data_IF_972940119080
#
_entry.id   IF_972940119080
#
_cell.length_a   1.000
_cell.length_b   1.000
_cell.length_c   1.000
_cell.angle_alpha   90.00
_cell.angle_beta   90.00
_cell.angle_gamma   90.00
#
_symmetry.space_group_name_H-M   'P 1'
#
loop_
_entity.id
_entity.type
_entity.pdbx_description
1 polymer ?
#
# COMPACT_ATOMS: atom_id res chain seq x y z
N UNK A 1 2.84 34.95 13.19
CA UNK A 1 1.10 34.79 12.81
C UNK A 1 0.22 33.31 12.44
N UNK A 2 -0.52 32.83 12.73
CA UNK A 2 -0.71 31.77 12.16
C UNK A 2 -1.74 31.68 11.09
N UNK A 3 -1.16 30.75 10.08
CA UNK A 3 -1.95 31.15 9.25
C UNK A 3 -2.52 29.92 8.70
N UNK A 4 -3.87 29.63 7.92
CA UNK A 4 -4.88 28.30 7.65
C UNK A 4 -3.26 28.13 5.80
N UNK A 5 -2.74 27.25 5.44
CA UNK A 5 -1.84 27.12 4.87
C UNK A 5 -2.62 25.63 3.60
N UNK A 6 -2.72 26.09 2.21
CA UNK A 6 -3.20 24.95 1.43
C UNK A 6 -2.89 24.79 0.17
N UNK A 7 -2.01 23.53 0.21
CA UNK A 7 -0.99 23.51 -1.27
C UNK A 7 -2.21 22.98 -2.13
N UNK A 8 -1.73 24.19 -3.03
CA UNK A 8 -2.42 24.10 -4.54
C UNK A 8 -2.38 22.82 -5.52
N UNK A 9 -1.28 22.16 -4.99
CA UNK A 9 -1.15 20.78 -5.81
C UNK A 9 -2.26 19.94 -5.22
N UNK A 10 -2.65 19.46 -4.39
CA UNK A 10 -2.96 18.18 -3.38
C UNK A 10 -4.40 18.75 -2.60
N UNK A 11 -4.91 20.22 -2.06
CA UNK A 11 -5.48 20.57 -1.74
C UNK A 11 -5.62 20.84 -0.10
N UNK A 12 -4.19 20.14 0.19
CA UNK A 12 -3.83 19.36 1.60
C UNK A 12 -4.17 20.79 2.69
N UNK A 13 -5.13 21.02 3.22
CA UNK A 13 -4.58 22.30 4.21
C UNK A 13 -3.87 21.78 5.56
N UNK A 14 -3.15 23.22 5.96
CA UNK A 14 -2.30 22.58 7.22
C UNK A 14 -2.06 24.09 7.75
N UNK A 15 -1.62 24.10 8.97
CA UNK A 15 -1.53 25.48 9.89
C UNK A 15 -0.13 25.42 10.12
N UNK A 16 0.55 26.53 9.96
CA UNK A 16 1.51 26.84 10.08
C UNK A 16 2.09 28.37 10.77
N UNK A 17 2.64 28.65 11.31
CA UNK A 17 3.39 30.04 11.41
C UNK A 17 4.30 30.07 10.22
N UNK A 18 4.62 31.81 9.86
CA UNK A 18 5.34 31.82 8.27
C UNK A 18 6.88 31.56 8.50
N UNK A 19 7.29 31.59 9.64
CA UNK A 19 8.53 31.16 10.19
C UNK A 19 9.02 29.59 10.16
N UNK A 20 7.97 28.92 10.04
CA UNK A 20 7.73 27.62 10.26
C UNK A 20 6.63 26.61 8.98
N UNK A 21 7.01 27.35 7.79
CA UNK A 21 7.02 26.93 6.77
C UNK A 21 7.30 25.39 6.52
N UNK A 22 6.43 24.15 6.56
CA UNK A 22 8.05 23.27 5.67
C UNK A 22 7.95 23.16 4.36
N UNK A 23 9.38 22.79 4.44
CA UNK A 23 9.99 22.77 2.88
C UNK A 23 9.73 22.10 2.02
N UNK A 24 8.24 21.45 1.77
CA UNK A 24 7.82 20.72 0.61
C UNK A 24 6.30 20.66 1.65
N UNK A 25 5.05 20.40 0.74
CA UNK A 25 3.72 19.81 1.09
C UNK A 25 3.69 18.40 1.53
N UNK A 26 3.52 18.24 3.46
CA UNK A 26 3.54 17.12 3.62
C UNK A 26 3.01 16.24 3.02
N UNK A 27 1.77 16.16 2.34
CA UNK A 27 0.60 15.19 1.69
C UNK A 27 1.56 15.23 0.23
N UNK A 28 2.05 16.08 -0.55
CA UNK A 28 2.38 16.75 -1.49
C UNK A 28 3.48 16.31 -2.44
N UNK A 29 4.45 16.76 -1.57
CA UNK A 29 6.47 16.94 -1.32
C UNK A 29 5.89 18.22 -2.71
N UNK A 30 5.34 18.96 -3.31
CA UNK A 30 5.34 20.18 -3.87
C UNK A 30 5.67 21.48 -3.20
N UNK A 31 6.72 22.33 -3.84
CA UNK A 31 7.34 23.35 -3.03
C UNK A 31 6.75 24.23 -2.43
N UNK A 32 7.16 25.18 -1.51
CA UNK A 32 6.15 25.85 -0.50
C UNK A 32 5.54 27.27 -1.59
N UNK A 33 6.09 27.51 -2.90
CA UNK A 33 5.45 27.90 -3.98
C UNK A 33 4.02 27.95 -4.06
N UNK A 34 3.69 26.89 -3.87
CA UNK A 34 2.06 26.38 -3.94
C UNK A 34 1.28 26.51 -2.66
N UNK A 35 1.73 26.98 -1.92
CA UNK A 35 0.77 27.43 -0.68
C UNK A 35 0.21 28.79 -1.35
N UNK A 36 -0.86 28.25 -0.61
CA UNK A 36 -1.75 29.18 -0.41
C UNK A 36 -1.97 29.92 1.25
N UNK A 37 -1.59 30.94 1.72
CA UNK A 37 -2.18 31.41 2.80
C UNK A 37 -3.10 32.45 3.62
N UNK A 38 -4.07 32.36 4.16
CA UNK A 38 -5.22 32.60 4.37
C UNK A 38 -4.99 32.83 6.22
N UNK A 39 -5.65 33.80 6.56
CA UNK A 39 -5.73 34.25 8.38
C UNK A 39 -6.26 33.73 8.48
N UNK A 40 -5.90 32.59 9.50
CA UNK A 40 -6.53 32.10 10.52
C UNK A 40 -7.41 32.77 11.51
N UNK A 41 -8.74 31.80 11.55
CA UNK A 41 -9.74 31.90 12.48
C UNK A 41 -10.33 30.99 13.38
N UNK A 42 -10.35 30.95 15.11
CA UNK A 42 -10.34 30.11 15.59
C UNK A 42 -11.53 29.13 15.46
N UNK A 43 -12.80 30.09 14.78
CA UNK A 43 -13.84 29.03 14.36
C UNK A 43 -13.72 28.33 13.31
N UNK A 44 -12.81 28.26 12.69
CA UNK A 44 -12.87 27.31 11.19
C UNK A 44 -12.16 25.86 11.37
N UNK A 45 -11.94 25.87 13.07
CA UNK A 45 -12.01 24.28 13.50
C UNK A 45 -12.56 23.63 13.03
N UNK A 46 -13.69 24.10 12.77
CA UNK A 46 -14.90 22.63 12.52
C UNK A 46 -14.87 22.33 10.98
N UNK A 47 -14.26 23.53 9.81
CA UNK A 47 -14.19 22.49 8.66
C UNK A 47 -12.69 21.44 8.13
N UNK A 48 -12.03 21.38 9.27
CA UNK A 48 -10.55 21.03 9.16
C UNK A 48 -10.75 19.57 9.57
N UNK A 49 -11.70 18.89 10.86
CA UNK A 49 -11.93 17.93 11.20
C UNK A 49 -13.24 17.49 11.48
N UNK A 50 -14.05 17.30 10.52
CA UNK A 50 -15.53 16.57 10.99
C UNK A 50 -15.14 14.84 11.33
N UNK A 51 -15.21 14.53 12.63
CA UNK A 51 -14.89 13.25 12.89
C UNK A 51 -15.76 12.43 11.48
N UNK A 52 -15.14 11.50 10.99
CA UNK A 52 -16.16 10.49 10.16
C UNK A 52 -17.18 9.97 11.04
N UNK A 53 -18.40 9.98 10.68
CA UNK A 53 -19.16 9.23 11.43
C UNK A 53 -19.64 8.04 11.50
N UNK A 54 -19.56 7.89 12.53
CA UNK A 54 -19.27 6.26 13.06
C UNK A 54 -20.15 5.02 12.42
N UNK A 55 -19.37 4.10 12.31
CA UNK A 55 -20.77 3.13 11.93
C UNK A 55 -22.15 2.37 12.59
N UNK A 56 -23.23 2.52 12.12
CA UNK A 56 -23.73 1.91 12.67
C UNK A 56 -23.65 0.29 12.99
N UNK A 57 -23.90 0.19 13.65
CA UNK A 57 -23.70 -1.38 14.47
C UNK A 57 -24.84 -2.21 13.91
N UNK A 58 -26.03 -2.18 13.51
CA UNK A 58 -26.95 -2.77 13.58
C UNK A 58 -27.74 -2.74 11.97
N UNK A 59 -26.58 -2.67 10.90
CA UNK A 59 -26.52 -2.48 9.97
C UNK A 59 -26.20 -3.46 8.75
N UNK A 60 -27.14 -4.35 7.89
CA UNK A 60 -27.10 -5.34 7.14
C UNK A 60 -25.83 -4.82 6.51
N UNK A 61 -25.03 -6.07 6.63
CA UNK A 61 -23.43 -5.64 5.45
C UNK A 61 -24.30 -5.96 4.04
N UNK A 62 -25.29 -6.62 3.70
CA UNK A 62 -25.69 -6.66 2.67
C UNK A 62 -26.45 -6.07 1.82
N UNK A 63 -26.38 -4.65 2.71
CA UNK A 63 -27.59 -3.68 2.03
C UNK A 63 -26.58 -2.72 0.62
N UNK A 64 -26.95 -3.57 -0.13
CA UNK A 64 -26.34 -2.54 -1.59
C UNK A 64 -26.69 -0.81 -1.55
N UNK A 65 -27.44 -0.67 -0.87
CA UNK A 65 -27.62 1.01 -1.31
C UNK A 65 -27.43 2.04 -1.06
N UNK A 66 -26.30 1.53 -0.14
CA UNK A 66 -25.21 2.22 0.77
C UNK A 66 -24.03 1.54 1.46
N UNK A 67 -22.64 1.36 0.90
CA UNK A 67 -21.80 0.98 1.43
C UNK A 67 -21.05 1.72 2.43
N UNK A 68 -21.22 1.83 3.75
CA UNK A 68 -20.39 2.79 4.51
C UNK A 68 -19.18 1.79 4.56
N UNK A 69 -17.30 2.88 4.40
CA UNK A 69 -16.05 1.98 4.52
C UNK A 69 -16.10 1.17 5.45
N UNK A 70 -15.98 -0.17 5.91
CA UNK A 70 -15.20 -0.90 6.71
C UNK A 70 -14.26 -0.46 7.29
N UNK A 71 -14.05 0.28 8.55
CA UNK A 71 -13.05 0.44 9.29
C UNK A 71 -12.17 -0.60 9.54
N UNK A 72 -10.60 -0.96 9.26
CA UNK A 72 -10.17 -1.94 9.54
C UNK A 72 -9.97 -1.96 11.17
N UNK A 73 -9.48 -3.07 11.98
CA UNK A 73 -9.02 -3.59 12.69
C UNK A 73 -8.63 -2.35 13.79
N UNK A 74 -8.71 -1.86 15.06
CA UNK A 74 -7.70 -0.91 15.62
C UNK A 74 -6.53 -1.17 15.35
N UNK A 75 -5.22 -0.10 15.26
CA UNK A 75 -3.83 -0.37 15.38
C UNK A 75 -3.78 -2.19 14.44
N UNK A 76 -3.93 -2.45 13.68
CA UNK A 76 -3.62 -3.71 13.12
C UNK A 76 -3.51 -3.82 11.65
N UNK A 77 -2.23 -4.02 10.80
CA UNK A 77 -2.03 -4.43 9.32
C UNK A 77 -2.77 -5.51 8.13
N UNK A 78 -2.98 -6.60 9.75
CA UNK A 78 -3.25 -8.13 9.61
C UNK A 78 -4.62 -8.24 8.60
N UNK A 79 -4.84 -8.97 7.30
CA UNK A 79 -5.64 -8.70 6.10
C UNK A 79 -5.46 -8.09 5.42
N UNK A 80 -4.63 -7.02 5.05
CA UNK A 80 -4.81 -5.74 4.65
C UNK A 80 -3.66 -6.50 2.77
N UNK A 81 -4.37 -6.35 1.68
CA UNK A 81 -3.84 -6.32 0.66
C UNK A 81 -2.58 -5.51 0.42
N UNK A 82 -1.63 -5.53 0.24
CA UNK A 82 -0.41 -4.51 0.00
C UNK A 82 0.29 -4.37 -1.27
N UNK A 83 0.12 -5.27 -2.39
CA UNK A 83 0.81 -5.53 -3.19
C UNK A 83 0.33 -6.63 -4.47
N UNK A 84 0.54 -6.35 -5.56
CA UNK A 84 0.17 -7.71 -6.76
C UNK A 84 1.71 -8.18 -6.88
N UNK A 85 1.64 -9.22 -7.08
CA UNK A 85 3.05 -9.98 -7.50
C UNK A 85 2.64 -10.73 -8.98
N UNK A 86 3.34 -9.99 -10.21
CA UNK A 86 2.93 -10.54 -11.32
C UNK A 86 4.34 -11.36 -11.97
N UNK A 87 4.40 -12.70 -13.13
CA UNK A 87 5.59 -13.31 -12.97
C UNK A 87 6.06 -13.30 -14.85
N UNK A 88 7.11 -13.05 -15.45
CA UNK A 88 7.48 -13.07 -16.53
C UNK A 88 8.12 -14.56 -16.99
N UNK A 89 8.62 -14.76 -18.00
CA UNK A 89 9.12 -15.75 -18.35
C UNK A 89 10.38 -14.52 -19.36
N UNK A 90 10.41 -13.53 -20.01
CA UNK A 90 11.15 -12.57 -20.28
C UNK A 90 10.69 -10.86 -19.71
N UNK A 91 11.79 -10.65 -19.13
CA UNK A 91 11.51 -9.10 -18.54
C UNK A 91 11.13 -7.97 -19.11
N UNK A 92 12.07 -7.82 -20.46
CA UNK A 92 12.23 -6.57 -21.26
C UNK A 92 10.74 -6.73 -22.08
N UNK A 93 10.46 -7.94 -22.85
CA UNK A 93 9.03 -8.14 -23.11
C UNK A 93 7.83 -7.82 -21.99
N UNK A 94 7.66 -8.29 -20.74
CA UNK A 94 7.32 -7.56 -20.35
C UNK A 94 7.31 -6.14 -19.70
N UNK A 95 8.36 -5.55 -19.52
CA UNK A 95 8.38 -4.17 -19.20
C UNK A 95 7.91 -3.20 -20.22
N UNK A 96 8.26 -3.18 -21.62
CA UNK A 96 7.74 -2.86 -22.56
C UNK A 96 6.88 -2.53 -22.75
N UNK A 97 5.71 -4.31 -22.73
CA UNK A 97 4.61 -3.69 -22.51
C UNK A 97 3.50 -3.61 -21.47
N UNK A 98 3.57 -3.00 -20.48
CA UNK A 98 3.11 -2.26 -19.34
C UNK A 98 3.44 -0.95 -19.45
N UNK A 99 4.88 -0.90 -19.81
CA UNK A 99 4.88 0.83 -19.97
C UNK A 99 4.67 1.30 -21.31
N UNK A 100 4.48 0.68 -22.17
CA UNK A 100 4.12 0.97 -23.89
C UNK A 100 2.50 1.43 -23.55
N UNK A 101 1.54 0.03 -23.04
CA UNK A 101 0.34 0.34 -23.17
C UNK A 101 -0.50 0.62 -21.95
N UNK A 102 0.23 1.03 -20.58
CA UNK A 102 -0.25 1.49 -19.38
C UNK A 102 0.59 2.93 -18.67
N UNK A 103 1.70 3.05 -19.59
CA UNK A 103 2.80 3.98 -18.49
C UNK A 103 2.87 4.05 -17.35
N UNK A 104 3.31 2.61 -16.85
CA UNK A 104 3.38 2.18 -16.19
C UNK A 104 4.86 2.31 -15.97
N UNK A 105 5.81 2.67 -14.34
CA UNK A 105 6.68 3.10 -13.86
C UNK A 105 7.26 1.77 -13.20
N UNK A 106 8.21 0.95 -14.68
CA UNK A 106 8.98 -0.05 -14.06
C UNK A 106 10.66 -0.03 -13.97
N UNK A 107 11.07 -0.49 -12.63
CA UNK A 107 12.66 -0.67 -12.11
C UNK A 107 13.29 -1.54 -11.79
N UNK A 108 13.89 -1.85 -11.77
CA UNK A 108 14.81 -3.30 -10.83
C UNK A 108 15.30 -2.61 -9.93
N UNK A 109 15.11 -3.82 -8.63
CA UNK A 109 15.72 -3.76 -7.66
C UNK A 109 17.17 -3.40 -7.20
N UNK A 110 17.66 -3.47 -5.85
CA UNK A 110 18.81 -3.04 -5.58
C UNK A 110 19.59 -3.97 -5.77
N UNK A 111 19.21 -5.21 -5.13
CA UNK A 111 19.69 -6.56 -5.10
C UNK A 111 19.17 -7.42 -6.11
N UNK A 112 18.62 -7.10 -7.56
CA UNK A 112 18.16 -7.98 -8.38
C UNK A 112 19.47 -8.59 -9.18
N UNK A 113 18.74 -10.11 -9.80
CA UNK A 113 19.99 -10.47 -10.62
C UNK A 113 19.75 -9.65 -12.16
N UNK A 114 20.89 -9.41 -12.89
CA UNK A 114 20.48 -8.41 -14.13
C UNK A 114 19.34 -9.39 -15.36
N UNK A 115 19.82 -10.96 -15.05
CA UNK A 115 19.15 -11.56 -16.28
C UNK A 115 18.31 -12.14 -15.55
N UNK A 116 17.51 -12.02 -14.59
CA UNK A 116 16.26 -12.44 -13.98
C UNK A 116 15.66 -11.37 -12.66
N UNK A 117 15.77 -10.08 -13.12
CA UNK A 117 15.34 -9.03 -11.84
C UNK A 117 14.12 -8.99 -11.36
N UNK A 118 14.18 -9.00 -10.15
CA UNK A 118 13.66 -8.76 -8.98
C UNK A 118 12.77 -7.14 -9.26
N UNK A 119 11.54 -6.59 -9.87
CA UNK A 119 11.35 -5.45 -10.37
C UNK A 119 10.38 -4.71 -9.13
N UNK A 120 10.02 -3.52 -9.44
CA UNK A 120 9.22 -2.77 -8.31
C UNK A 120 8.30 -2.12 -10.23
N UNK A 121 7.18 -2.25 -9.89
CA UNK A 121 6.08 -1.74 -10.66
C UNK A 121 5.00 -0.64 -9.99
N UNK A 122 4.92 0.42 -10.05
CA UNK A 122 4.19 1.44 -9.67
C UNK A 122 2.89 1.64 -10.63
N UNK A 123 1.64 1.89 -10.84
CA UNK A 123 0.45 2.06 -11.59
C UNK A 123 0.13 3.49 -11.62
N UNK A 124 0.61 4.26 -10.71
CA UNK A 124 0.68 6.00 -10.91
C UNK A 124 1.23 6.74 -9.46
N UNK A 125 0.81 7.93 -9.06
CA UNK A 125 2.07 8.44 -9.04
C UNK A 125 2.47 7.72 -7.02
N UNK A 126 3.69 7.48 -6.83
CA UNK A 126 4.28 6.85 -5.42
C UNK A 126 5.04 8.17 -4.77
N UNK A 127 5.60 7.60 -3.45
CA UNK A 127 6.47 7.87 -2.63
C UNK A 127 7.80 7.47 -3.14
N UNK A 128 8.85 7.80 -2.46
CA UNK A 128 10.31 7.30 -2.79
C UNK A 128 10.46 5.91 -2.74
N UNK A 129 9.48 4.86 -1.57
CA UNK A 129 9.43 3.42 -1.22
C UNK A 129 8.59 2.98 -2.45
N UNK A 130 8.09 3.73 -3.35
CA UNK A 130 7.34 2.76 -4.59
C UNK A 130 6.14 2.74 -4.32
N UNK A 131 5.52 2.98 -2.80
CA UNK A 131 4.13 2.70 -2.38
C UNK A 131 3.27 4.03 -3.00
N UNK A 132 1.97 3.52 -3.39
CA UNK A 132 0.84 4.80 -4.20
C UNK A 132 0.99 5.97 -2.65
N UNK A 133 1.06 7.21 -3.60
CA UNK A 133 0.70 7.72 -3.16
C UNK A 133 -0.88 8.94 -2.75
N UNK A 134 -1.60 8.34 -3.95
CA UNK A 134 -3.17 8.61 -4.12
C UNK A 134 -3.88 7.70 -3.74
N UNK A 135 -4.83 7.81 -3.30
CA UNK A 135 -5.63 6.48 -3.04
C UNK A 135 -5.93 5.75 -4.88
N UNK A 136 -6.32 4.01 -4.62
CA UNK A 136 -6.85 4.09 -6.01
C UNK A 136 -5.86 3.77 -6.84
N UNK A 137 -4.32 3.76 -6.79
CA UNK A 137 -3.53 3.38 -7.15
C UNK A 137 -2.63 2.22 -6.53
N UNK A 138 -2.14 1.21 -7.75
CA UNK A 138 -1.49 0.11 -6.70
C UNK A 138 0.29 0.18 -7.13
N UNK A 139 0.73 -0.74 -6.27
CA UNK A 139 2.35 -0.75 -6.60
C UNK A 139 2.44 -2.24 -6.28
N UNK A 140 3.54 -2.71 -7.45
CA UNK A 140 4.03 -4.50 -6.97
C UNK A 140 5.15 -4.80 -7.35
N UNK A 141 5.57 -6.14 -7.27
CA UNK A 141 6.42 -6.53 -7.87
C UNK A 141 6.18 -7.45 -9.20
N UNK A 142 7.35 -7.35 -9.85
CA UNK A 142 6.85 -8.32 -11.38
C UNK A 142 8.49 -9.28 -11.04
N UNK A 143 8.32 -10.64 -11.03
CA UNK A 143 9.29 -11.39 -10.38
C UNK A 143 9.35 -12.66 -11.87
N UNK A 144 10.63 -13.30 -11.85
CA UNK A 144 10.83 -14.18 -13.15
C UNK A 144 9.90 -15.04 -12.66
N UNK A 145 9.31 -16.29 -13.74
CA UNK A 145 8.75 -17.24 -13.52
C UNK A 145 8.83 -18.25 -12.25
N UNK A 146 10.23 -18.84 -12.65
CA UNK A 146 10.73 -19.52 -12.29
C UNK A 146 11.67 -19.65 -10.84
N UNK A 147 11.55 -18.75 -9.64
CA UNK A 147 11.73 -17.86 -8.68
C UNK A 147 10.57 -18.38 -7.97
N UNK A 148 9.09 -19.05 -8.41
CA UNK A 148 8.21 -19.41 -7.90
C UNK A 148 7.90 -20.84 -8.00
N UNK A 149 8.25 -21.46 -7.43
CA UNK A 149 7.49 -23.36 -7.22
C UNK A 149 6.57 -23.38 -7.16
N UNK A 150 5.15 -22.65 -6.57
CA UNK A 150 4.31 -23.00 -6.54
C UNK A 150 3.08 -22.87 -7.39
N UNK A 151 3.33 -22.32 -8.54
CA UNK A 151 2.62 -22.72 -9.73
C UNK A 151 1.03 -22.07 -9.88
N UNK A 152 1.62 -20.97 -8.41
CA UNK A 152 0.44 -19.90 -8.27
C UNK A 152 0.70 -18.70 -8.93
N UNK A 153 0.00 -18.12 -9.95
CA UNK A 153 0.10 -16.88 -10.19
C UNK A 153 -1.26 -16.51 -11.03
N UNK A 154 -1.68 -15.10 -10.84
CA UNK A 154 -0.91 -14.01 -10.53
C UNK A 154 -1.41 -14.21 -8.47
N UNK A 155 -0.33 -13.34 -7.90
CA UNK A 155 -0.99 -13.60 -6.62
C UNK A 155 -0.75 -12.33 -6.27
N UNK A 156 -1.19 -12.17 -4.80
CA UNK A 156 -1.11 -11.06 -3.81
C UNK A 156 -0.58 -11.04 -2.75
N UNK A 157 0.45 -9.69 -2.11
CA UNK A 157 0.77 -9.85 -0.92
C UNK A 157 -0.54 -9.50 0.22
N UNK A 158 -0.59 -10.32 1.20
CA UNK A 158 -1.56 -9.80 2.20
C UNK A 158 -0.56 -9.22 3.41
N UNK A 159 -0.98 -8.50 4.04
CA UNK A 159 -0.10 -8.47 5.34
C UNK A 159 -0.95 -8.94 6.66
N UNK A 160 -0.05 -10.04 7.69
CA UNK A 160 -0.27 -10.72 8.52
C UNK A 160 0.41 -10.33 9.90
N UNK A 161 -0.08 -10.65 11.43
CA UNK A 161 0.35 -10.05 12.61
C UNK A 161 1.54 -11.55 12.13
N UNK A 162 0.62 -12.50 12.15
CA UNK A 162 1.18 -14.30 12.32
C UNK A 162 1.00 -14.84 10.87
N UNK A 163 2.45 -15.62 10.42
CA UNK A 163 1.87 -16.37 9.17
C UNK A 163 1.88 -17.12 10.05
N UNK A 164 2.22 -17.78 10.99
CA UNK A 164 2.03 -19.43 11.77
C UNK A 164 0.24 -19.26 11.93
N UNK A 165 -0.26 -18.43 12.79
CA UNK A 165 -1.68 -18.64 13.13
C UNK A 165 -2.56 -18.00 12.08
N UNK A 166 -2.23 -17.34 10.60
CA UNK A 166 -2.35 -17.16 9.53
C UNK A 166 -3.33 -18.65 8.89
N UNK A 167 -1.53 -19.06 8.85
CA UNK A 167 -1.65 -20.70 8.00
C UNK A 167 -2.57 -21.73 8.98
N UNK A 168 -2.92 -21.76 10.31
CA UNK A 168 -3.52 -22.27 10.82
C UNK A 168 -4.95 -21.97 10.70
N UNK A 169 -5.50 -20.49 10.11
CA UNK A 169 -6.74 -20.57 10.14
C UNK A 169 -7.03 -20.92 8.72
N UNK A 170 -6.11 -20.39 7.69
CA UNK A 170 -6.29 -20.95 6.27
C UNK A 170 -6.71 -22.29 6.14
N UNK A 171 -5.86 -23.51 7.13
CA UNK A 171 -6.30 -24.53 6.95
C UNK A 171 -8.06 -24.79 7.68
N UNK A 172 -8.04 -24.26 8.70
CA UNK A 172 -9.34 -24.16 9.20
C UNK A 172 -10.31 -24.32 8.54
N UNK A 173 -10.47 -23.36 7.36
CA UNK A 173 -11.23 -22.78 6.61
C UNK A 173 -11.00 -23.65 4.84
N UNK A 174 -9.97 -24.27 4.83
CA UNK A 174 -10.40 -25.15 3.73
C UNK A 174 -9.07 -24.80 2.67
N UNK A 175 -8.06 -24.04 3.17
CA UNK A 175 -7.10 -23.62 2.11
C UNK A 175 -6.27 -24.55 2.62
N UNK A 176 -4.92 -24.42 1.70
CA UNK A 176 -3.37 -24.93 2.00
C UNK A 176 -2.40 -24.21 2.22
N UNK A 177 -1.44 -24.66 2.82
CA UNK A 177 -0.03 -23.88 3.07
C UNK A 177 1.06 -24.56 1.24
N UNK A 178 1.13 -23.64 0.72
CA UNK A 178 1.85 -24.07 -0.06
C UNK A 178 3.59 -23.93 -0.16
N UNK A 179 3.54 -23.04 0.44
CA UNK A 179 5.03 -22.67 0.70
C UNK A 179 5.29 -22.56 2.30
N UNK A 180 6.04 -22.87 2.63
CA UNK A 180 6.03 -22.45 4.23
C UNK A 180 7.29 -21.69 4.56
N UNK A 181 6.84 -20.84 5.60
CA UNK A 181 7.82 -19.44 5.84
C UNK A 181 9.48 -19.78 5.47
N UNK A 182 9.60 -18.82 4.56
CA UNK A 182 10.71 -18.58 4.14
C UNK A 182 10.98 -16.66 4.03
N UNK A 183 12.19 -16.57 3.99
CA UNK A 183 12.78 -15.16 4.06
C UNK A 183 13.57 -14.65 2.77
N UNK A 184 13.45 -13.48 2.62
CA UNK A 184 13.76 -12.61 1.60
C UNK A 184 13.86 -11.55 1.64
N UNK A 185 15.47 -10.93 1.53
CA UNK A 185 15.68 -9.77 2.21
C UNK A 185 15.32 -9.41 3.36
N UNK A 186 15.55 -10.39 4.36
CA UNK A 186 15.12 -10.09 6.18
C UNK A 186 13.39 -10.10 5.90
N UNK A 187 12.75 -9.81 5.06
CA UNK A 187 11.47 -10.29 5.48
C UNK A 187 10.68 -11.33 5.31
N UNK A 188 9.54 -11.78 5.92
CA UNK A 188 9.37 -13.25 6.14
C UNK A 188 7.93 -13.26 5.49
N UNK A 189 7.89 -14.59 4.55
CA UNK A 189 7.03 -14.62 4.06
C UNK A 189 6.73 -16.05 4.07
N UNK A 190 5.46 -16.28 3.56
CA UNK A 190 4.97 -17.82 3.26
C UNK A 190 3.84 -18.03 1.86
N UNK A 191 3.55 -18.94 1.28
CA UNK A 191 2.41 -18.87 0.19
C UNK A 191 1.34 -19.73 1.12
N UNK A 192 -0.15 -19.48 0.38
CA UNK A 192 -1.35 -20.11 0.38
C UNK A 192 -1.93 -20.39 -0.48
N UNK A 193 -3.04 -21.10 -0.78
CA UNK A 193 -3.70 -21.41 -1.43
C UNK A 193 -4.90 -21.13 -0.75
N UNK A 194 -5.83 -20.65 -1.34
CA UNK A 194 -7.51 -20.02 -0.67
C UNK A 194 -8.46 -21.66 -0.93
N UNK A 195 -9.38 -22.05 -0.94
CA UNK A 195 -10.72 -23.47 -1.40
C UNK A 195 -10.59 -23.51 -2.45
N UNK A 196 -10.35 -22.48 -3.35
CA UNK A 196 -10.69 -21.77 -4.59
C UNK A 196 -9.68 -22.34 -5.82
N UNK A 197 -8.16 -22.29 -4.55
CA UNK A 197 -7.27 -22.74 -5.82
C UNK A 197 -6.56 -21.36 -6.03
N UNK A 198 -6.39 -20.36 -5.66
CA UNK A 198 -6.28 -18.89 -5.38
C UNK A 198 -4.92 -18.41 -4.74
N UNK A 199 -3.71 -18.56 -5.18
CA UNK A 199 -2.45 -17.84 -4.54
C UNK A 199 -2.42 -16.40 -3.57
N UNK A 200 -2.07 -16.39 -2.57
CA UNK A 200 -1.66 -15.66 -1.97
C UNK A 200 -0.66 -15.97 -1.33
N UNK A 201 0.51 -14.56 -1.24
CA UNK A 201 1.93 -14.34 -0.16
C UNK A 201 1.20 -13.95 0.83
N UNK A 202 1.77 -14.53 1.97
CA UNK A 202 1.48 -13.90 3.35
C UNK A 202 2.96 -13.52 3.58
N UNK A 203 2.87 -11.73 3.88
CA UNK A 203 4.05 -11.26 4.49
C UNK A 203 4.02 -10.72 6.09
N UNK A 204 4.75 -11.56 6.86
CA UNK A 204 4.48 -10.92 8.47
C UNK A 204 5.33 -9.51 8.55
N UNK A 205 4.12 -9.00 8.75
CA UNK A 205 4.61 -7.17 9.13
C UNK A 205 5.74 -7.23 10.20
N UNK A 206 6.91 -6.50 10.04
CA UNK A 206 7.68 -6.47 11.46
C UNK A 206 7.53 -5.14 12.35
N UNK A 207 8.00 -5.58 13.22
CA UNK A 207 7.89 -4.63 14.09
C UNK A 207 7.66 -3.06 14.02
N UNK A 208 9.14 -2.62 13.04
CA UNK A 208 9.08 -1.20 13.02
C UNK A 208 8.62 -1.14 11.78
N UNK A 209 7.06 -1.52 11.03
CA UNK A 209 6.18 -1.00 10.54
C UNK A 209 4.98 -0.88 10.77
N UNK A 210 4.69 0.78 11.48
CA UNK A 210 3.72 1.05 12.69
C UNK A 210 2.77 1.23 11.83
N UNK A 211 1.38 1.64 12.49
CA UNK A 211 0.27 2.06 11.98
C UNK A 211 0.20 3.38 11.86
N UNK A 212 0.76 4.17 12.33
CA UNK A 212 1.51 5.64 12.47
C UNK A 212 1.42 6.17 11.36
N UNK A 213 2.91 5.39 11.04
CA UNK A 213 3.79 6.05 9.82
C UNK A 213 3.00 5.75 8.74
N UNK A 214 2.89 6.55 7.87
CA UNK A 214 2.29 6.51 6.16
C UNK A 214 3.23 5.36 6.15
N UNK A 215 2.79 4.25 5.80
CA UNK A 215 3.54 2.55 5.29
C UNK A 215 5.02 3.37 4.87
N UNK A 216 5.76 2.64 5.78
CA UNK A 216 7.49 2.38 6.05
C UNK A 216 7.99 3.28 5.37
N UNK A 217 8.84 4.40 5.69
CA UNK A 217 9.48 5.49 5.13
C UNK A 217 10.88 4.53 4.83
N UNK A 218 11.01 4.12 5.93
CA UNK A 218 12.45 3.66 5.71
C UNK A 218 12.55 2.36 4.63
N UNK A 219 13.62 3.27 3.65
CA UNK A 219 14.44 2.33 2.38
C UNK A 219 15.57 1.49 3.63
#
# INVERSE_FOLDING_TARGET
MLKLYTCYCCSFPFKADDGMLPCECPACGASPDNFLGEPYNEQEIRRIHVDPPTGNADRDPMDLKWHMPKRFPARTRNGRLRRFVFEYDEPKILRDFYTDVFGWDIINTETSNPERPLMYCATGPGNANWEPRVVSFCYGFLKARDSEDTGLHPMYVIEVDSIDKTVELVEQYGGKLRKPAYTVDGQLYAVVEDSEGNGLYLWQTPSTVTWEEPESQTL
#
